data_IF_329910099418
#
_entry.id   IF_329910099418
#
_cell.length_a   1.000
_cell.length_b   1.000
_cell.length_c   1.000
_cell.angle_alpha   90.00
_cell.angle_beta   90.00
_cell.angle_gamma   90.00
#
_symmetry.space_group_name_H-M   'P 1'
#
loop_
_entity.id
_entity.type
_entity.pdbx_description
1 polymer ?
#
# COMPACT_ATOMS: atom_id res chain seq x y z
N UNK A 1 32.87 -11.36 -3.55
CA UNK A 1 32.84 -10.02 -2.18
C UNK A 1 31.50 -10.05 -1.71
N UNK A 2 31.04 -10.71 -0.60
CA UNK A 2 29.94 -10.38 -0.56
C UNK A 2 29.76 -9.03 0.81
N UNK A 3 29.24 -8.06 0.22
CA UNK A 3 29.13 -6.52 0.76
C UNK A 3 27.69 -7.01 1.81
N UNK A 4 28.12 -7.17 3.06
CA UNK A 4 27.70 -7.36 4.31
C UNK A 4 27.09 -5.99 3.97
N UNK A 5 25.79 -5.36 3.61
CA UNK A 5 24.93 -4.28 3.81
C UNK A 5 24.54 -4.59 5.03
N UNK A 6 25.08 -3.07 5.55
CA UNK A 6 24.95 -2.90 7.36
C UNK A 6 22.91 -2.82 7.45
N UNK A 7 22.59 -3.16 8.66
CA UNK A 7 21.61 -3.02 8.93
C UNK A 7 21.06 -1.48 9.00
N UNK A 8 20.31 -1.01 8.52
CA UNK A 8 19.60 0.81 8.86
C UNK A 8 20.05 1.10 10.07
N UNK A 9 20.61 2.08 10.37
CA UNK A 9 20.97 2.92 11.67
C UNK A 9 20.03 3.27 12.81
N UNK A 10 18.83 3.65 11.71
CA UNK A 10 17.54 4.63 11.62
C UNK A 10 16.61 3.33 12.82
N UNK A 11 15.68 3.70 13.73
CA UNK A 11 15.02 3.13 13.97
C UNK A 11 13.50 2.84 12.76
N UNK A 12 13.30 1.94 13.02
CA UNK A 12 12.59 1.54 11.87
C UNK A 12 11.04 1.44 12.49
N UNK A 13 10.07 2.65 11.68
CA UNK A 13 8.66 2.57 12.27
C UNK A 13 7.87 1.39 12.67
N UNK A 14 7.38 0.69 13.54
CA UNK A 14 6.83 -0.76 13.31
C UNK A 14 5.39 -0.60 12.76
N UNK A 15 5.01 0.90 12.46
CA UNK A 15 4.06 1.08 11.61
C UNK A 15 3.28 2.32 10.97
N UNK A 16 3.43 2.08 10.04
CA UNK A 16 2.88 3.43 8.62
C UNK A 16 1.23 3.42 9.22
N UNK A 17 0.77 5.39 8.91
CA UNK A 17 -0.82 5.21 8.60
C UNK A 17 -0.61 5.90 7.37
N UNK A 18 -1.16 5.62 6.41
CA UNK A 18 -1.56 6.60 5.57
C UNK A 18 -3.14 7.35 5.59
N UNK A 19 -2.68 8.53 5.73
CA UNK A 19 -3.95 9.40 5.74
C UNK A 19 -4.58 9.79 4.57
N UNK A 20 -4.11 9.84 3.43
CA UNK A 20 -4.18 9.55 2.06
C UNK A 20 -3.48 9.00 1.34
N UNK A 21 -4.75 9.24 -0.30
CA UNK A 21 -3.69 8.40 -1.50
C UNK A 21 -3.76 9.24 -2.98
N UNK A 22 -2.92 9.17 -3.78
CA UNK A 22 -2.70 9.40 -5.16
C UNK A 22 -4.12 8.57 -5.80
N UNK A 23 -5.23 9.44 -6.50
CA UNK A 23 -6.24 8.87 -7.52
C UNK A 23 -6.02 10.07 -8.52
N UNK A 24 -5.93 9.08 -9.70
CA UNK A 24 -6.47 10.57 -11.29
C UNK A 24 -5.39 11.47 -10.85
N UNK A 25 -4.13 11.41 -10.88
CA UNK A 25 -3.28 13.14 -9.90
C UNK A 25 -3.86 13.93 -9.21
N UNK A 26 -4.75 13.31 -8.61
CA UNK A 26 -5.19 13.77 -7.07
C UNK A 26 -5.23 13.18 -5.84
N UNK A 27 -4.50 14.33 -4.72
CA UNK A 27 -4.37 13.91 -3.54
C UNK A 27 -5.82 13.27 -2.73
N UNK A 28 -6.21 12.17 -2.52
CA UNK A 28 -7.67 12.42 -1.70
C UNK A 28 -7.85 12.13 -0.62
N UNK A 29 -8.22 12.62 0.76
CA UNK A 29 -8.12 12.15 2.01
C UNK A 29 -8.71 10.61 2.03
N UNK A 30 -8.35 10.33 2.92
CA UNK A 30 -9.38 8.60 3.59
C UNK A 30 -9.67 8.80 5.01
N UNK A 31 -11.11 8.48 4.86
CA UNK A 31 -11.94 8.73 5.88
C UNK A 31 -11.60 8.03 7.18
N UNK A 32 -10.33 7.19 7.25
CA UNK A 32 -9.61 6.57 7.97
C UNK A 32 -8.27 6.22 7.36
N UNK A 33 -7.34 6.30 8.91
CA UNK A 33 -5.78 5.92 8.25
C UNK A 33 -6.14 4.75 7.74
N UNK A 34 -4.95 4.09 6.80
CA UNK A 34 -4.93 2.86 6.33
C UNK A 34 -3.44 2.40 6.91
N UNK A 35 -3.76 1.42 8.06
CA UNK A 35 -2.38 0.78 8.52
C UNK A 35 -1.38 0.12 7.65
N UNK A 36 -0.39 0.25 7.67
CA UNK A 36 0.59 -0.67 6.66
C UNK A 36 1.76 -1.17 7.90
N UNK A 37 2.34 -2.21 8.01
CA UNK A 37 2.54 -3.07 8.57
C UNK A 37 4.33 -3.12 7.97
N UNK A 38 5.43 -2.45 9.05
CA UNK A 38 6.61 -2.40 8.37
C UNK A 38 7.68 -3.53 9.21
N UNK A 39 8.44 -3.88 8.20
CA UNK A 39 9.60 -4.92 8.59
C UNK A 39 10.91 -4.24 7.79
N UNK A 40 11.76 -4.95 8.35
CA UNK A 40 13.36 -5.33 7.37
C UNK A 40 13.51 -6.90 7.36
N UNK A 41 13.56 -7.00 5.89
CA UNK A 41 13.81 -9.06 5.60
C UNK A 41 15.27 -8.28 4.59
N UNK A 42 16.45 -9.56 5.18
CA UNK A 42 17.59 -9.09 4.28
C UNK A 42 18.33 -7.90 3.86
N UNK A 43 17.68 -6.83 4.38
CA UNK A 43 18.09 -4.94 3.79
C UNK A 43 16.96 -4.89 3.12
N UNK A 44 16.32 -5.25 3.49
CA UNK A 44 15.07 -4.46 2.21
C UNK A 44 13.55 -4.20 3.00
N UNK A 45 12.70 -2.99 3.09
CA UNK A 45 11.59 -2.41 3.51
C UNK A 45 10.27 -3.37 3.22
N UNK A 46 10.09 -4.06 3.91
CA UNK A 46 8.91 -4.72 3.51
C UNK A 46 7.61 -4.08 3.89
N UNK A 47 6.47 -3.82 3.30
CA UNK A 47 5.56 -2.92 3.75
C UNK A 47 4.16 -3.85 3.23
N UNK A 48 3.26 -4.42 4.43
CA UNK A 48 2.16 -5.13 4.04
C UNK A 48 1.14 -4.53 4.68
N UNK A 49 -0.06 -4.48 4.36
CA UNK A 49 -1.56 -4.39 4.36
C UNK A 49 -2.18 -5.82 3.95
N UNK A 50 -2.85 -6.71 4.82
CA UNK A 50 -3.67 -8.03 4.39
C UNK A 50 -4.97 -7.77 4.19
N UNK A 51 -5.15 -6.26 4.53
CA UNK A 51 -6.79 -6.30 4.16
C UNK A 51 -7.37 -5.67 2.87
N UNK A 52 -6.07 -5.21 2.70
CA UNK A 52 -6.27 -4.59 0.80
C UNK A 52 -5.49 -5.64 -0.17
N UNK A 53 -4.82 -6.33 0.74
CA UNK A 53 -3.34 -7.40 -0.16
C UNK A 53 -1.87 -6.21 -0.20
N UNK A 54 -1.74 -5.40 -0.22
CA UNK A 54 -0.58 -4.54 0.06
C UNK A 54 0.62 -5.61 0.31
N UNK A 55 1.45 -5.37 -0.32
CA UNK A 55 2.59 -5.89 -0.31
C UNK A 55 3.65 -5.37 -1.31
N UNK A 56 4.78 -4.77 -0.67
CA UNK A 56 5.73 -4.07 -1.01
C UNK A 56 7.27 -4.26 -0.37
N UNK A 57 8.09 -4.68 -1.52
CA UNK A 57 9.44 -5.05 -0.75
C UNK A 57 10.43 -3.82 -1.87
N UNK A 58 11.48 -3.04 -1.06
CA UNK A 58 11.99 -2.14 -1.73
C UNK A 58 13.51 -1.39 -0.76
N UNK A 59 14.78 -1.32 -1.14
CA UNK A 59 15.54 -1.06 -0.60
C UNK A 59 15.94 -0.06 0.25
N UNK A 60 14.74 0.70 0.31
CA UNK A 60 14.81 1.87 1.07
C UNK A 60 13.15 2.19 1.81
N UNK A 61 13.28 3.17 2.07
CA UNK A 61 11.89 2.56 3.37
C UNK A 61 10.79 4.23 2.29
N UNK A 62 11.47 5.05 1.46
CA UNK A 62 10.47 5.94 0.68
C UNK A 62 10.12 5.74 -0.55
N UNK A 63 10.97 4.22 -1.44
CA UNK A 63 10.73 3.47 -2.02
C UNK A 63 9.34 2.78 -1.91
N UNK A 64 9.75 2.11 -0.51
CA UNK A 64 8.72 1.12 -0.38
C UNK A 64 7.04 2.01 -0.12
N UNK A 65 7.42 3.17 0.70
CA UNK A 65 6.31 4.02 0.72
C UNK A 65 5.89 4.54 -0.37
N UNK A 66 6.44 5.20 -1.16
CA UNK A 66 6.27 5.32 -2.69
C UNK A 66 5.00 3.87 -3.61
N UNK A 67 6.00 2.72 -3.96
CA UNK A 67 5.67 1.55 -3.83
C UNK A 67 4.01 1.33 -3.37
N UNK A 68 3.74 1.39 -2.17
CA UNK A 68 2.66 1.01 -1.61
C UNK A 68 1.42 2.44 -1.50
N UNK A 69 1.43 3.52 -2.18
CA UNK A 69 0.84 4.42 -3.02
C UNK A 69 0.38 3.95 -4.10
N UNK A 70 1.40 3.73 -4.89
CA UNK A 70 1.14 3.01 -6.39
C UNK A 70 0.39 2.30 -6.52
N UNK A 71 0.00 0.49 -6.27
CA UNK A 71 -0.32 -0.22 -5.62
C UNK A 71 -1.97 0.23 -5.09
N UNK A 72 -1.74 0.98 -4.32
CA UNK A 72 -3.15 1.37 -3.96
C UNK A 72 -3.97 2.15 -4.58
N UNK A 73 -3.63 3.06 -5.37
CA UNK A 73 -3.71 4.25 -6.93
C UNK A 73 -4.27 2.68 -7.88
N UNK A 74 -3.69 1.63 -8.19
CA UNK A 74 -3.87 0.50 -8.96
C UNK A 74 -4.99 -0.30 -8.53
N UNK A 75 -5.29 -0.82 -7.16
CA UNK A 75 -6.71 -1.29 -6.89
C UNK A 75 -7.79 -0.38 -7.48
N UNK A 76 -7.82 0.82 -7.07
CA UNK A 76 -8.38 1.76 -7.44
C UNK A 76 -9.15 1.68 -8.96
N UNK A 77 -7.83 1.80 -9.65
CA UNK A 77 -7.83 1.97 -10.57
C UNK A 77 -8.47 0.24 -11.50
N UNK A 78 -8.68 -0.58 -10.34
CA UNK A 78 -8.72 -2.04 -11.33
C UNK A 78 -10.15 -2.65 -11.19
N UNK A 79 -10.14 -1.86 -9.60
CA UNK A 79 -11.24 -2.27 -8.84
C UNK A 79 -12.60 -1.26 -9.08
N UNK A 80 -12.50 -0.36 -8.83
CA UNK A 80 -13.00 0.80 -8.35
C UNK A 80 -14.16 1.59 -9.69
N UNK A 81 -12.77 2.28 -10.58
CA UNK A 81 -13.41 3.14 -11.74
C UNK A 81 -13.38 2.18 -13.07
N UNK A 82 -13.27 0.87 -12.97
CA UNK A 82 -14.26 0.01 -13.44
C UNK A 82 -15.46 0.04 -13.60
N UNK A 83 -16.12 -0.87 -14.52
CA UNK A 83 -17.93 -1.09 -14.59
C UNK A 83 -18.07 -2.09 -13.83
N UNK A 84 -18.91 -1.93 -12.38
CA UNK A 84 -18.79 -3.04 -12.05
C UNK A 84 -19.37 -4.20 -12.54
N UNK A 85 -20.18 -3.86 -13.40
CA UNK A 85 -20.90 -5.43 -14.28
C UNK A 85 -19.61 -6.35 -14.55
N UNK A 86 -18.39 -5.69 -14.49
CA UNK A 86 -17.12 -6.11 -15.41
C UNK A 86 -16.66 -7.37 -14.15
N UNK A 87 -17.04 -7.10 -13.19
CA UNK A 87 -16.13 -7.68 -11.89
C UNK A 87 -16.76 -8.63 -11.64
N UNK A 88 -15.84 -9.96 -11.29
CA UNK A 88 -16.24 -11.35 -10.59
C UNK A 88 -16.67 -10.68 -9.07
N UNK A 89 -17.54 -11.56 -8.55
CA UNK A 89 -18.34 -11.47 -7.22
C UNK A 89 -17.35 -11.32 -6.04
N UNK A 90 -16.09 -11.44 -6.23
CA UNK A 90 -15.40 -12.11 -5.09
C UNK A 90 -14.43 -10.39 -5.13
N UNK A 91 -14.34 -10.24 -6.54
CA UNK A 91 -14.16 -8.50 -6.77
C UNK A 91 -14.31 -7.34 -6.11
N UNK A 92 -15.94 -7.66 -5.96
CA UNK A 92 -16.72 -6.69 -5.99
C UNK A 92 -16.73 -6.45 -4.07
N UNK A 93 -16.71 -7.24 -3.33
CA UNK A 93 -16.11 -7.38 -2.31
C UNK A 93 -14.79 -6.68 -1.95
N UNK A 94 -13.49 -6.44 -2.18
CA UNK A 94 -12.56 -5.70 -2.72
C UNK A 94 -12.88 -4.18 -2.72
N UNK A 95 -13.90 -4.09 -3.79
CA UNK A 95 -14.37 -2.61 -3.95
C UNK A 95 -15.19 -1.89 -3.47
N UNK A 96 -15.91 -2.73 -2.50
CA UNK A 96 -16.66 -2.30 -1.65
C UNK A 96 -15.62 -1.76 -0.36
N UNK A 97 -14.80 -2.38 0.23
CA UNK A 97 -13.34 -2.17 0.94
C UNK A 97 -12.92 -0.81 0.66
N UNK A 98 -12.49 -1.00 -0.61
CA UNK A 98 -11.91 0.54 -0.78
C UNK A 98 -12.47 1.24 -1.22
N UNK A 99 -14.06 1.18 -1.51
CA UNK A 99 -14.82 2.70 -1.47
C UNK A 99 -14.79 2.98 0.28
N UNK A 100 -14.92 2.29 0.74
CA UNK A 100 -15.11 2.08 2.52
C UNK A 100 -13.67 3.31 2.91
N UNK A 101 -13.01 3.69 2.18
CA UNK A 101 -11.59 4.08 2.73
C UNK A 101 -12.03 5.68 2.26
N UNK A 102 -13.03 6.01 1.61
CA UNK A 102 -13.26 7.34 1.30
C UNK A 102 -14.33 7.52 1.44
N UNK A 103 -15.21 6.91 2.29
CA UNK A 103 -16.66 6.93 3.00
C UNK A 103 -16.61 7.16 4.26
#
# INVERSE_FOLDING_TARGET
MTETMSPPSYPVPSGLLFDRMLRSDRVVPLARPLPVEVAVEEGYYVLTNDEFGLFVVAPTLDEAIRGCHDQLALLFEVYVDVDPTLLARSAMKLRDRLLALLD
#
